data_IF_933980807568
#
_entry.id   IF_933980807568
#
_cell.length_a   1.000
_cell.length_b   1.000
_cell.length_c   1.000
_cell.angle_alpha   90.00
_cell.angle_beta   90.00
_cell.angle_gamma   90.00
#
_symmetry.space_group_name_H-M   'P 1'
#
loop_
_entity.id
_entity.type
_entity.pdbx_description
1 polymer ?
#
# COMPACT_ATOMS: atom_id res chain seq x y z
N UNK A 1 16.17 46.48 -17.75
CA UNK A 1 15.45 45.55 -16.98
C UNK A 1 16.10 43.97 -16.47
N UNK A 2 17.75 44.48 -16.81
CA UNK A 2 18.18 43.32 -16.85
C UNK A 2 18.78 42.43 -15.25
N UNK A 3 18.62 43.95 -14.19
CA UNK A 3 19.11 43.44 -12.85
C UNK A 3 18.30 42.61 -12.29
N UNK A 4 17.30 42.90 -12.71
CA UNK A 4 15.94 41.59 -11.71
C UNK A 4 16.29 39.97 -12.30
N UNK A 5 16.67 39.89 -13.61
CA UNK A 5 17.06 38.37 -13.81
C UNK A 5 18.21 38.11 -13.54
N UNK A 6 19.47 39.07 -13.48
CA UNK A 6 20.49 38.84 -12.57
C UNK A 6 20.45 38.45 -10.77
N UNK A 7 19.40 38.79 -10.36
CA UNK A 7 19.14 38.73 -9.05
C UNK A 7 18.51 37.05 -8.52
N UNK A 8 17.34 37.20 -9.66
CA UNK A 8 16.77 35.46 -9.47
C UNK A 8 17.79 34.27 -9.70
N UNK A 9 19.05 34.57 -10.58
CA UNK A 9 19.76 33.82 -11.06
C UNK A 9 21.41 33.29 -10.30
N UNK A 10 21.47 34.84 -9.45
CA UNK A 10 22.39 35.27 -8.30
C UNK A 10 21.91 34.58 -7.06
N UNK A 11 20.86 33.98 -6.78
CA UNK A 11 20.27 33.78 -5.42
C UNK A 11 20.47 34.68 -4.46
N UNK A 12 21.13 35.76 -4.59
CA UNK A 12 21.25 36.88 -3.85
C UNK A 12 20.13 37.99 -4.11
N UNK A 13 18.98 37.75 -3.62
CA UNK A 13 18.24 38.50 -3.47
C UNK A 13 18.11 39.24 -2.03
N UNK A 14 18.70 40.48 -1.93
CA UNK A 14 19.74 41.67 -0.75
C UNK A 14 17.96 41.81 -0.48
N UNK A 15 17.59 41.26 0.48
CA UNK A 15 16.85 42.21 1.35
C UNK A 15 17.11 43.93 1.30
N UNK A 16 16.52 44.50 1.16
CA UNK A 16 16.89 46.19 1.44
C UNK A 16 16.85 46.33 2.75
N UNK A 17 17.92 45.99 3.09
CA UNK A 17 18.49 46.26 4.00
C UNK A 17 17.53 47.40 5.30
N UNK A 18 16.80 46.58 6.17
CA UNK A 18 15.60 47.13 7.00
C UNK A 18 16.26 47.69 8.23
N UNK A 19 17.93 47.61 8.05
CA UNK A 19 18.86 47.32 9.46
C UNK A 19 19.45 48.55 9.83
N UNK A 20 19.15 49.75 9.32
CA UNK A 20 20.13 50.75 9.70
C UNK A 20 19.17 51.32 10.61
N UNK A 21 19.75 50.70 12.31
CA UNK A 21 19.31 51.10 13.34
C UNK A 21 20.02 50.91 14.47
N UNK A 22 21.30 52.17 14.19
CA UNK A 22 21.95 52.54 15.04
C UNK A 22 22.08 52.73 15.99
N UNK A 23 21.87 51.24 16.84
CA UNK A 23 21.69 51.28 18.41
C UNK A 23 23.37 50.69 19.19
N UNK A 24 24.00 51.74 19.30
CA UNK A 24 25.40 51.72 19.71
C UNK A 24 25.50 50.98 21.03
N UNK A 25 24.17 51.35 21.70
CA UNK A 25 24.58 51.18 23.67
C UNK A 25 23.59 50.78 24.36
N UNK A 26 22.20 49.70 23.39
CA UNK A 26 21.68 48.83 24.30
C UNK A 26 22.64 47.64 24.59
N UNK A 27 23.48 47.82 25.97
CA UNK A 27 24.18 47.00 26.47
C UNK A 27 22.96 45.61 27.62
N UNK A 28 21.51 45.25 26.72
CA UNK A 28 21.17 44.59 28.02
C UNK A 28 21.97 43.59 28.24
N UNK A 29 20.61 42.75 29.08
CA UNK A 29 21.63 41.42 29.94
C UNK A 29 22.39 40.42 29.46
N UNK A 30 23.60 40.71 28.97
CA UNK A 30 24.30 40.00 28.32
C UNK A 30 24.95 38.65 29.15
N UNK A 31 24.32 37.86 29.81
CA UNK A 31 24.82 36.77 30.45
C UNK A 31 23.50 35.42 30.63
N UNK A 32 23.02 34.70 29.55
CA UNK A 32 22.43 34.05 29.76
C UNK A 32 22.70 33.11 28.41
N UNK A 33 22.80 33.27 27.56
CA UNK A 33 22.47 32.81 25.73
C UNK A 33 23.94 31.55 25.62
N UNK A 34 24.68 31.55 25.97
CA UNK A 34 25.79 30.52 25.85
C UNK A 34 25.96 29.27 26.64
N UNK A 35 24.77 29.31 27.21
CA UNK A 35 24.57 27.68 27.98
C UNK A 35 23.41 27.09 27.26
N UNK A 36 22.73 27.69 26.59
CA UNK A 36 21.24 27.27 26.04
C UNK A 36 21.01 26.95 24.42
N UNK A 37 22.32 27.14 23.61
CA UNK A 37 22.51 26.55 22.44
C UNK A 37 23.10 24.96 22.59
N UNK A 38 23.81 24.82 23.54
CA UNK A 38 24.53 23.78 24.03
C UNK A 38 23.30 22.46 24.00
N UNK A 39 22.32 22.94 25.26
CA UNK A 39 21.53 21.41 25.53
C UNK A 39 20.45 21.73 24.22
N UNK A 40 20.40 22.53 23.50
CA UNK A 40 19.15 22.49 22.50
C UNK A 40 19.61 21.20 21.07
N UNK A 41 21.67 21.46 21.09
CA UNK A 41 21.68 20.91 19.65
C UNK A 41 21.77 19.18 20.58
N UNK A 42 21.55 18.72 21.40
CA UNK A 42 21.36 17.34 21.91
C UNK A 42 19.68 16.81 21.97
N UNK A 43 19.02 18.03 22.46
CA UNK A 43 17.83 17.31 22.32
C UNK A 43 17.77 17.13 20.26
N UNK A 44 17.84 17.96 19.31
CA UNK A 44 17.73 17.76 18.44
C UNK A 44 17.88 16.64 17.87
N UNK A 45 19.44 16.47 18.09
CA UNK A 45 20.57 14.95 18.12
C UNK A 45 19.59 13.62 18.31
N UNK A 46 19.18 14.07 19.68
CA UNK A 46 18.26 12.73 20.26
C UNK A 46 16.93 12.94 19.25
N UNK A 47 16.15 13.80 19.34
CA UNK A 47 15.15 13.41 18.28
C UNK A 47 15.01 12.94 17.04
N UNK A 48 16.13 13.73 16.26
CA UNK A 48 16.78 12.77 15.38
C UNK A 48 17.44 11.61 14.51
N UNK A 49 17.73 11.44 15.86
CA UNK A 49 18.15 9.46 15.60
C UNK A 49 17.18 8.81 15.98
N UNK A 50 16.19 9.43 16.92
CA UNK A 50 15.21 8.06 17.43
C UNK A 50 14.72 8.34 15.88
N UNK A 51 14.12 9.63 15.07
CA UNK A 51 13.13 9.74 14.08
C UNK A 51 14.14 8.61 13.24
N UNK A 52 15.43 8.75 13.06
CA UNK A 52 16.41 8.16 11.43
C UNK A 52 15.94 6.43 11.87
N UNK A 53 15.90 6.03 13.24
CA UNK A 53 16.17 5.13 13.56
C UNK A 53 14.36 3.75 13.08
N UNK A 54 13.83 4.94 13.07
CA UNK A 54 12.39 4.62 12.97
C UNK A 54 11.90 4.51 11.25
N UNK A 55 13.06 5.49 10.77
CA UNK A 55 12.94 5.72 9.01
C UNK A 55 13.28 4.42 8.63
N UNK A 56 14.70 4.36 8.97
CA UNK A 56 15.45 3.23 8.45
C UNK A 56 14.49 2.05 8.83
N UNK A 57 13.59 1.75 10.09
CA UNK A 57 12.76 0.13 10.12
C UNK A 57 11.87 0.35 9.12
N UNK A 58 11.02 1.38 9.30
CA UNK A 58 9.79 1.15 7.53
C UNK A 58 10.96 1.39 6.32
N UNK A 59 11.76 1.77 6.08
CA UNK A 59 12.23 1.63 4.96
C UNK A 59 12.59 0.22 4.40
N UNK A 60 13.51 -0.44 5.96
CA UNK A 60 13.69 -2.04 5.41
C UNK A 60 12.33 -2.97 5.97
N UNK A 61 11.66 -2.75 6.11
CA UNK A 61 9.96 -3.01 5.86
C UNK A 61 9.51 -2.84 4.62
N UNK A 62 9.98 -1.85 4.01
CA UNK A 62 9.04 -1.73 2.71
C UNK A 62 9.91 -1.99 1.97
N UNK A 63 12.01 -2.64 2.14
CA UNK A 63 11.90 -2.95 1.49
C UNK A 63 12.17 -4.55 1.51
N UNK A 64 11.58 -5.26 1.84
CA UNK A 64 11.62 -6.76 2.18
C UNK A 64 10.08 -6.85 1.41
N UNK A 65 9.18 -6.23 1.25
CA UNK A 65 7.80 -6.19 0.80
C UNK A 65 8.05 -5.89 -0.32
N UNK A 66 8.63 -5.27 -1.33
CA UNK A 66 9.26 -5.29 -2.75
C UNK A 66 9.61 -6.18 -3.12
N UNK A 67 10.70 -7.14 -2.27
CA UNK A 67 11.49 -8.07 -2.48
C UNK A 67 10.64 -9.05 -2.76
N UNK A 68 9.49 -9.15 -1.76
CA UNK A 68 8.01 -10.43 -1.96
C UNK A 68 7.53 -10.39 -2.84
N UNK A 69 6.88 -9.02 -3.03
CA UNK A 69 6.34 -8.96 -4.93
C UNK A 69 7.20 -8.95 -5.56
N UNK A 70 8.58 -8.58 -6.13
CA UNK A 70 9.02 -9.23 -7.35
C UNK A 70 9.15 -10.99 -7.14
N UNK A 71 9.87 -11.74 -6.13
CA UNK A 71 9.72 -12.83 -5.82
C UNK A 71 7.92 -13.42 -6.57
N UNK A 72 7.07 -13.00 -6.35
CA UNK A 72 6.12 -13.47 -6.40
C UNK A 72 5.66 -13.04 -7.71
N UNK A 73 5.78 -11.86 -8.62
CA UNK A 73 5.82 -11.77 -10.14
C UNK A 73 6.78 -13.14 -10.78
N UNK A 74 7.51 -13.07 -10.17
CA UNK A 74 9.35 -14.11 -10.59
C UNK A 74 8.62 -15.73 -10.83
N UNK A 75 7.59 -15.73 -9.33
CA UNK A 75 7.05 -17.17 -9.52
C UNK A 75 6.10 -17.41 -10.51
N UNK A 76 5.00 -15.96 -10.97
CA UNK A 76 3.63 -15.91 -11.33
C UNK A 76 4.15 -16.14 -12.97
N UNK A 77 5.62 -15.34 -13.72
CA UNK A 77 5.80 -15.64 -14.61
C UNK A 77 6.10 -17.10 -15.09
N UNK A 78 6.93 -18.10 -14.60
CA UNK A 78 7.64 -18.97 -14.41
C UNK A 78 5.79 -19.97 -14.72
N UNK A 79 5.26 -19.78 -14.07
CA UNK A 79 3.80 -20.38 -14.19
C UNK A 79 3.18 -20.26 -15.31
N UNK A 80 3.18 -18.47 -15.64
CA UNK A 80 2.84 -18.49 -16.92
C UNK A 80 3.22 -19.18 -18.23
N UNK A 81 4.79 -19.18 -18.48
CA UNK A 81 5.47 -20.26 -19.24
C UNK A 81 5.21 -21.60 -19.95
N UNK A 82 5.15 -22.10 -18.46
CA UNK A 82 4.95 -23.51 -18.18
C UNK A 82 3.06 -23.52 -18.86
N UNK A 83 2.20 -22.84 -18.80
CA UNK A 83 1.36 -23.00 -19.11
C UNK A 83 1.12 -22.73 -20.52
N UNK A 84 1.81 -21.85 -21.46
CA UNK A 84 1.84 -21.53 -22.37
C UNK A 84 3.08 -22.44 -23.09
N UNK A 85 3.67 -23.25 -22.89
CA UNK A 85 4.61 -24.30 -23.19
C UNK A 85 3.86 -25.39 -23.19
N UNK A 86 2.75 -26.13 -21.95
CA UNK A 86 1.98 -26.97 -22.35
C UNK A 86 0.83 -26.88 -22.99
N UNK A 87 0.16 -25.56 -23.13
CA UNK A 87 -0.66 -25.17 -24.44
C UNK A 87 -0.19 -25.48 -25.83
N UNK A 88 1.26 -24.99 -26.27
CA UNK A 88 2.14 -25.44 -27.42
C UNK A 88 2.39 -26.98 -27.88
N UNK A 89 2.24 -27.45 -26.70
CA UNK A 89 2.41 -29.10 -26.76
C UNK A 89 1.39 -29.69 -27.32
N UNK A 90 -0.24 -29.39 -26.65
CA UNK A 90 -1.33 -29.43 -27.33
C UNK A 90 -1.83 -29.53 -27.99
N UNK A 91 -1.34 -28.01 -28.85
CA UNK A 91 -1.62 -27.61 -30.25
C UNK A 91 -0.79 -28.44 -31.22
N UNK A 92 0.77 -29.11 -30.80
CA UNK A 92 1.40 -29.42 -31.91
C UNK A 92 1.16 -30.94 -31.56
N UNK A 93 0.45 -31.31 -30.83
CA UNK A 93 -0.13 -32.93 -30.89
C UNK A 93 -1.37 -32.77 -31.40
N UNK A 94 -2.81 -31.88 -31.49
CA UNK A 94 -3.43 -32.08 -32.12
C UNK A 94 -3.54 -31.71 -33.99
N UNK A 95 -2.63 -30.51 -34.18
CA UNK A 95 -1.91 -30.64 -35.45
C UNK A 95 -1.81 -32.30 -35.99
N UNK A 96 -0.97 -32.54 -35.67
CA UNK A 96 0.19 -33.95 -35.86
C UNK A 96 -1.73 -35.02 -36.04
N UNK A 97 -2.53 -34.66 -35.02
CA UNK A 97 -3.29 -35.93 -35.17
C UNK A 97 -4.30 -35.56 -36.41
N UNK A 98 -4.61 -33.87 -36.88
CA UNK A 98 -5.39 -33.95 -37.67
C UNK A 98 -4.86 -33.04 -39.14
N UNK A 99 -3.62 -33.97 -39.45
CA UNK A 99 -3.17 -33.92 -40.66
C UNK A 99 -2.66 -32.58 -41.10
N UNK A 100 -2.55 -31.30 -40.26
CA UNK A 100 -2.21 -30.36 -40.66
C UNK A 100 -0.23 -30.07 -40.65
N UNK A 101 0.18 -31.08 -40.99
CA UNK A 101 1.31 -30.36 -42.36
C UNK A 101 1.52 -29.22 -42.50
N UNK A 102 1.57 -28.43 -41.90
CA UNK A 102 2.19 -26.91 -42.21
C UNK A 102 3.88 -27.25 -41.86
N UNK A 103 4.77 -26.93 -42.56
CA UNK A 103 6.49 -27.34 -42.45
C UNK A 103 6.87 -26.15 -41.40
N UNK A 104 7.20 -26.66 -40.32
CA UNK A 104 7.96 -25.41 -39.46
C UNK A 104 8.94 -26.25 -38.37
N UNK A 105 9.96 -25.87 -38.42
CA UNK A 105 11.26 -26.55 -38.29
C UNK A 105 11.47 -27.36 -36.93
N UNK A 106 12.88 -27.68 -37.30
CA UNK A 106 13.43 -28.35 -35.95
C UNK A 106 14.22 -28.03 -34.88
N UNK A 107 13.77 -28.91 -34.00
CA UNK A 107 13.89 -28.57 -32.71
C UNK A 107 13.88 -29.24 -31.74
N UNK A 108 14.61 -30.75 -31.87
CA UNK A 108 14.61 -31.85 -31.36
C UNK A 108 15.30 -31.84 -29.71
N UNK A 109 14.98 -32.25 -28.93
CA UNK A 109 15.49 -32.53 -28.01
C UNK A 109 14.07 -33.25 -27.07
N UNK A 110 14.31 -34.83 -26.95
CA UNK A 110 13.78 -35.45 -26.33
C UNK A 110 14.73 -35.96 -25.31
N UNK A 111 14.31 -36.27 -24.01
CA UNK A 111 14.53 -37.97 -23.00
C UNK A 111 14.43 -37.57 -21.79
N UNK A 112 13.83 -38.18 -21.38
CA UNK A 112 13.16 -38.49 -19.46
C UNK A 112 12.41 -38.48 -18.95
N UNK A 113 12.33 -40.34 -19.47
CA UNK A 113 11.37 -41.50 -18.57
C UNK A 113 11.04 -40.96 -16.66
N UNK A 114 9.79 -41.71 -16.74
CA UNK A 114 9.13 -41.46 -15.33
C UNK A 114 9.89 -42.63 -14.62
N UNK A 115 9.18 -42.56 -13.22
CA UNK A 115 9.02 -43.93 -12.55
C UNK A 115 7.65 -43.57 -11.82
N UNK A 116 6.73 -44.01 -11.62
CA UNK A 116 5.39 -44.30 -10.97
C UNK A 116 5.35 -43.83 -9.11
N UNK A 117 4.56 -43.62 -8.58
CA UNK A 117 3.93 -43.93 -7.13
C UNK A 117 3.68 -42.65 -6.05
N UNK A 118 2.80 -42.07 -5.78
CA UNK A 118 1.77 -43.04 -5.14
C UNK A 118 0.86 -41.97 -4.48
N UNK A 119 -0.70 -41.86 -4.57
CA UNK A 119 -1.72 -41.47 -3.60
C UNK A 119 -2.63 -39.78 -3.26
N UNK A 120 -2.95 -39.83 -4.02
CA UNK A 120 -3.82 -38.68 -2.93
C UNK A 120 -4.51 -37.57 -3.78
N UNK A 121 -5.26 -36.97 -4.82
CA UNK A 121 -6.10 -36.06 -4.69
C UNK A 121 -7.07 -35.62 -3.51
N UNK A 122 -7.72 -34.48 -3.29
CA UNK A 122 -8.20 -33.58 -3.86
C UNK A 122 -7.94 -32.44 -4.70
N UNK A 123 -8.50 -31.71 -5.20
CA UNK A 123 -8.53 -30.55 -6.00
C UNK A 123 -10.10 -30.64 -5.48
N UNK A 124 -10.48 -29.16 -5.78
CA UNK A 124 -10.31 -27.75 -6.20
C UNK A 124 -10.69 -26.34 -5.43
N UNK A 125 -10.08 -25.25 -5.85
CA UNK A 125 -10.69 -24.10 -6.15
C UNK A 125 -9.97 -22.79 -6.04
N UNK A 126 -9.96 -22.71 -6.92
CA UNK A 126 -10.78 -21.58 -8.21
C UNK A 126 -9.76 -20.19 -7.87
N UNK A 127 -9.16 -19.61 -8.35
CA UNK A 127 -8.86 -18.25 -9.55
C UNK A 127 -10.37 -17.89 -10.27
N UNK A 128 -10.08 -16.60 -10.33
CA UNK A 128 -9.54 -15.21 -10.91
C UNK A 128 -9.81 -14.25 -10.75
N UNK A 129 -9.11 -13.26 -11.48
CA UNK A 129 -9.08 -11.91 -11.96
C UNK A 129 -8.75 -10.51 -11.28
N UNK A 130 -8.01 -10.06 -11.72
CA UNK A 130 -7.92 -8.45 -11.61
C UNK A 130 -8.99 -7.63 -12.28
N UNK A 131 -9.05 -6.57 -11.20
CA UNK A 131 -9.31 -5.30 -12.18
C UNK A 131 -9.52 -3.61 -11.41
N UNK A 132 -8.63 -2.80 -11.83
CA UNK A 132 -8.90 -1.45 -11.66
C UNK A 132 -9.75 -1.08 -12.63
N UNK A 133 -10.13 0.06 -13.07
CA UNK A 133 -10.20 1.42 -12.53
C UNK A 133 -11.57 2.46 -12.33
N UNK A 134 -11.01 3.32 -11.82
CA UNK A 134 -12.20 4.53 -12.01
C UNK A 134 -13.60 4.99 -11.28
N UNK A 135 -13.25 5.71 -10.33
CA UNK A 135 -13.65 6.99 -10.53
C UNK A 135 -15.03 7.75 -10.37
N UNK A 136 -16.26 7.79 -9.21
CA UNK A 136 -17.37 9.19 -9.58
C UNK A 136 -16.95 9.76 -8.02
N UNK A 137 -17.21 10.76 -8.05
CA UNK A 137 -17.82 11.46 -6.61
C UNK A 137 -18.97 11.75 -6.86
N UNK A 138 -19.47 11.83 -5.57
CA UNK A 138 -21.11 12.85 -5.33
C UNK A 138 -22.46 11.83 -5.56
N UNK A 139 -23.19 11.90 -4.77
CA UNK A 139 -23.75 13.15 -4.30
C UNK A 139 -24.77 12.36 -3.02
N UNK A 140 -25.64 13.36 -2.22
CA UNK A 140 -25.91 13.01 -1.22
C UNK A 140 -27.26 12.17 -1.97
N UNK A 141 -28.46 11.98 -0.40
CA UNK A 141 -29.64 11.67 -0.34
C UNK A 141 -30.29 10.73 -0.56
N UNK A 142 -31.53 10.24 0.71
CA UNK A 142 -32.45 9.25 1.30
C UNK A 142 -32.90 8.15 0.10
N UNK A 143 -33.44 6.90 0.73
CA UNK A 143 -34.63 6.43 0.46
C UNK A 143 -34.57 5.45 -0.76
N UNK A 144 -33.87 4.39 -0.58
CA UNK A 144 -34.86 3.36 -1.14
C UNK A 144 -34.77 2.18 0.01
N UNK A 145 -35.94 1.38 0.07
CA UNK A 145 -36.40 0.27 1.22
C UNK A 145 -35.90 -1.11 0.47
N UNK A 146 -34.60 -1.20 0.38
CA UNK A 146 -34.01 -2.47 0.41
C UNK A 146 -32.57 -2.67 0.67
N UNK A 147 -32.34 -2.39 1.94
CA UNK A 147 -30.92 -2.25 2.22
C UNK A 147 -30.25 -3.14 2.82
N UNK A 148 -28.75 -3.82 2.79
CA UNK A 148 -28.39 -4.70 3.20
C UNK A 148 -28.50 -5.06 4.64
N UNK A 149 -28.11 -5.45 5.44
CA UNK A 149 -28.63 -5.22 6.84
C UNK A 149 -27.41 -4.51 7.35
N UNK A 150 -28.77 -3.31 7.99
CA UNK A 150 -27.72 -2.26 8.75
C UNK A 150 -26.32 -2.20 9.26
N UNK A 151 -25.15 -1.78 8.87
CA UNK A 151 -24.27 -2.08 9.35
C UNK A 151 -24.00 -2.04 10.65
N UNK A 152 -24.61 -2.05 12.18
CA UNK A 152 -25.26 -1.27 12.35
C UNK A 152 -25.85 -2.68 13.00
N UNK A 153 -26.91 -3.35 12.45
CA UNK A 153 -27.44 -4.26 12.85
C UNK A 153 -26.34 -6.02 12.94
N UNK A 154 -25.12 -5.85 11.87
CA UNK A 154 -24.20 -6.55 11.82
C UNK A 154 -23.35 -6.55 13.15
N UNK A 155 -22.98 -5.02 13.26
CA UNK A 155 -22.18 -4.87 14.28
C UNK A 155 -23.19 -5.80 15.71
N UNK A 156 -24.23 -5.43 15.67
CA UNK A 156 -24.77 -5.56 16.64
C UNK A 156 -24.87 -6.92 17.28
N UNK A 157 -25.38 -8.06 15.60
CA UNK A 157 -25.37 -9.36 16.18
C UNK A 157 -24.03 -10.13 16.64
N UNK A 158 -22.80 -9.53 15.81
CA UNK A 158 -21.14 -9.67 16.25
C UNK A 158 -21.15 -9.51 17.22
N UNK A 159 -21.60 -8.55 18.07
CA UNK A 159 -21.46 -8.47 19.17
C UNK A 159 -22.35 -9.26 20.93
N UNK A 160 -23.40 -9.34 20.13
CA UNK A 160 -24.30 -10.75 21.03
C UNK A 160 -23.53 -11.58 20.99
N UNK A 161 -23.03 -12.23 19.92
CA UNK A 161 -22.50 -13.59 20.13
C UNK A 161 -20.52 -13.23 20.43
N UNK A 162 -20.66 -12.13 21.48
CA UNK A 162 -19.23 -12.11 22.29
C UNK A 162 -17.72 -11.54 21.16
N UNK A 163 -17.76 -11.40 20.19
CA UNK A 163 -17.52 -10.77 19.34
C UNK A 163 -16.50 -9.80 19.72
N UNK A 164 -14.79 -9.12 19.86
CA UNK A 164 -14.13 -8.21 19.55
C UNK A 164 -13.55 -7.26 18.50
N UNK A 165 -14.20 -6.18 18.96
CA UNK A 165 -14.23 -5.28 17.82
C UNK A 165 -12.80 -5.33 16.76
N UNK A 166 -11.82 -6.18 16.94
CA UNK A 166 -10.86 -6.21 16.06
C UNK A 166 -11.21 -7.51 14.93
N UNK A 167 -12.19 -8.40 15.74
CA UNK A 167 -12.60 -9.33 14.96
C UNK A 167 -13.54 -9.02 13.82
N UNK A 168 -14.51 -8.16 14.27
CA UNK A 168 -15.40 -7.53 13.91
C UNK A 168 -15.17 -6.54 12.52
N UNK A 169 -13.85 -5.76 12.94
CA UNK A 169 -13.30 -5.22 11.51
C UNK A 169 -12.68 -6.36 10.78
N UNK A 170 -12.03 -6.93 10.92
CA UNK A 170 -11.69 -7.81 10.12
C UNK A 170 -12.67 -8.81 9.33
N UNK A 171 -13.53 -9.28 9.39
CA UNK A 171 -14.73 -9.66 9.18
C UNK A 171 -15.59 -8.46 8.24
N UNK A 172 -15.20 -7.04 8.31
CA UNK A 172 -15.74 -5.93 7.62
C UNK A 172 -14.59 -5.67 6.38
N UNK A 173 -13.54 -6.37 6.95
CA UNK A 173 -12.74 -6.17 5.38
C UNK A 173 -12.53 -7.25 4.91
N UNK A 174 -12.80 -8.61 5.57
CA UNK A 174 -12.86 -9.54 4.30
C UNK A 174 -14.38 -9.80 3.59
N UNK A 175 -15.43 -8.65 4.28
CA UNK A 175 -16.57 -8.73 2.91
C UNK A 175 -16.14 -7.64 2.10
N UNK A 176 -15.18 -6.58 2.04
CA UNK A 176 -14.76 -5.39 1.27
C UNK A 176 -15.62 -4.25 1.68
N UNK A 177 -16.07 -4.53 2.27
CA UNK A 177 -16.85 -2.88 3.65
C UNK A 177 -15.94 -1.78 3.37
N UNK A 178 -16.25 -1.10 2.86
CA UNK A 178 -15.37 0.36 2.76
C UNK A 178 -15.66 1.08 4.05
N UNK A 179 -14.23 1.76 4.65
CA UNK A 179 -14.99 2.50 5.96
C UNK A 179 -16.13 3.62 5.49
N UNK A 180 -16.81 4.51 7.07
CA UNK A 180 -17.75 5.65 6.49
C UNK A 180 -16.32 7.39 5.59
N UNK A 181 -15.09 6.93 5.69
CA UNK A 181 -14.79 8.07 5.04
C UNK A 181 -13.63 7.49 4.15
N UNK A 182 -14.40 6.52 3.54
CA UNK A 182 -14.19 5.95 2.12
C UNK A 182 -12.80 5.63 2.21
N UNK A 183 -11.94 5.72 3.20
CA UNK A 183 -10.73 5.63 2.83
C UNK A 183 -9.85 4.67 4.12
N UNK A 184 -8.84 3.78 3.63
CA UNK A 184 -8.27 2.43 4.44
C UNK A 184 -9.26 1.47 5.05
N UNK A 185 -8.89 0.68 5.86
CA UNK A 185 -9.17 -0.49 6.27
C UNK A 185 -10.31 -0.37 7.53
N UNK A 186 -11.15 -1.17 8.03
CA UNK A 186 -11.70 -0.90 9.38
C UNK A 186 -10.71 -1.47 10.48
N UNK A 187 -10.62 -0.98 11.25
CA UNK A 187 -9.85 -1.29 12.80
C UNK A 187 -10.74 -0.92 13.80
N UNK A 188 -10.43 -1.81 15.04
CA UNK A 188 -11.23 -2.49 15.68
C UNK A 188 -11.89 -0.94 16.72
N UNK A 189 -10.91 0.20 16.76
CA UNK A 189 -11.18 1.55 17.21
C UNK A 189 -12.27 2.06 16.60
N UNK A 190 -12.26 2.07 15.27
CA UNK A 190 -12.88 2.86 14.19
C UNK A 190 -14.52 2.24 14.41
N UNK A 191 -14.26 1.04 14.85
CA UNK A 191 -15.96 0.30 14.20
C UNK A 191 -16.29 0.74 15.77
N UNK A 192 -16.02 0.53 17.13
CA UNK A 192 -16.20 0.91 18.33
C UNK A 192 -16.85 2.59 17.91
N UNK A 193 -16.18 3.03 17.30
CA UNK A 193 -16.79 4.58 17.48
C UNK A 193 -17.91 4.72 16.52
N UNK A 194 -17.62 4.29 15.27
CA UNK A 194 -18.70 3.87 14.38
C UNK A 194 -20.37 3.46 15.01
N UNK A 195 -20.21 2.62 15.70
CA UNK A 195 -21.05 2.18 17.18
C UNK A 195 -21.81 3.11 17.92
N UNK A 196 -20.79 3.55 18.78
CA UNK A 196 -20.64 4.23 19.54
C UNK A 196 -21.57 5.97 19.33
N UNK A 197 -21.81 6.08 17.90
CA UNK A 197 -22.06 7.54 17.15
C UNK A 197 -23.43 7.06 16.84
N UNK A 198 -23.52 5.88 16.25
CA UNK A 198 -24.67 5.37 15.68
C UNK A 198 -25.59 4.38 16.24
N UNK A 199 -25.47 4.00 17.33
CA UNK A 199 -26.57 3.14 18.32
C UNK A 199 -27.58 3.94 18.86
N UNK A 200 -28.53 3.49 19.17
CA UNK A 200 -29.38 4.65 19.71
C UNK A 200 -29.49 4.09 21.79
N UNK A 201 -29.57 5.61 21.94
CA UNK A 201 -29.01 5.32 23.58
C UNK A 201 -30.35 4.72 24.31
#
# INVERSE_FOLDING_TARGET
>A
MDDFLHNLRSGKLKQPDRGRRDYTDYKGPQRRTTGNDRRRTDYYAKVTNENFALIKETLDVLSENQKRIADTITAQTKMEERIANAIEALVTMMGRQWGHEGPLPQGVETVGRPPQGDTAEPLPVSAPAAAKPQASATDDSDANEDEPPSLIDMIANMRTEGDSWEKIARHFDNQQIPTVSGKGKWRGPAVKKFWDANSPK
#
